data_IF_923952602025
#
_entry.id   IF_923952602025
#
_cell.length_a   1.000
_cell.length_b   1.000
_cell.length_c   1.000
_cell.angle_alpha   90.00
_cell.angle_beta   90.00
_cell.angle_gamma   90.00
#
_symmetry.space_group_name_H-M   'P 1'
#
loop_
_entity.id
_entity.type
_entity.pdbx_description
1 polymer ?
#
# COMPACT_ATOMS: atom_id res chain seq x y z
N UNK A 1 21.65 -14.25 10.24
CA UNK A 1 21.84 -12.68 10.77
C UNK A 1 22.50 -11.65 9.81
N UNK A 2 21.79 -11.56 8.76
CA UNK A 2 21.97 -11.08 7.72
C UNK A 2 20.31 -10.96 6.83
N UNK A 3 19.25 -9.85 6.82
CA UNK A 3 19.68 -8.61 6.15
C UNK A 3 18.52 -7.89 6.48
N UNK A 4 19.45 -7.15 7.65
CA UNK A 4 18.07 -5.94 7.97
C UNK A 4 18.59 -4.57 7.88
N UNK A 5 18.60 -4.68 6.08
CA UNK A 5 18.88 -3.49 5.59
C UNK A 5 17.48 -3.39 4.43
N UNK A 6 16.30 -3.33 4.93
CA UNK A 6 15.23 -3.12 4.13
C UNK A 6 15.42 -1.50 3.61
N UNK A 7 15.76 -1.36 2.78
CA UNK A 7 15.58 -0.28 1.07
C UNK A 7 15.01 0.89 1.83
N UNK A 8 15.43 1.21 2.20
CA UNK A 8 15.08 3.17 2.60
C UNK A 8 15.55 3.96 1.16
N UNK A 9 14.39 4.36 0.52
CA UNK A 9 14.61 5.21 -0.24
C UNK A 9 15.32 6.43 -0.02
N UNK A 10 16.63 6.77 0.31
CA UNK A 10 16.98 7.44 1.15
C UNK A 10 17.76 8.19 0.04
N UNK A 11 17.22 9.53 0.46
CA UNK A 11 17.71 10.89 -0.72
C UNK A 11 16.18 11.83 -0.52
N UNK A 12 16.71 12.99 -1.22
CA UNK A 12 15.92 14.89 -1.25
C UNK A 12 14.38 14.33 -1.87
N UNK A 13 14.64 13.24 -2.84
CA UNK A 13 13.17 12.89 -3.12
C UNK A 13 12.05 12.43 -1.93
N UNK A 14 12.67 11.88 -0.87
CA UNK A 14 11.94 10.99 0.21
C UNK A 14 11.68 12.39 1.31
N UNK A 15 12.57 13.22 1.39
CA UNK A 15 12.58 14.31 2.45
C UNK A 15 11.84 15.55 1.98
N UNK A 16 11.46 15.72 0.52
CA UNK A 16 10.14 16.60 0.13
C UNK A 16 9.01 15.94 0.18
N UNK A 17 8.77 14.35 0.11
CA UNK A 17 7.45 13.91 0.58
C UNK A 17 7.12 13.96 1.54
N UNK A 18 8.31 13.49 2.88
CA UNK A 18 7.75 13.56 4.15
C UNK A 18 7.80 14.96 4.32
N UNK A 19 7.81 15.84 3.83
CA UNK A 19 7.93 17.62 3.88
C UNK A 19 6.33 17.95 3.21
N UNK A 20 5.53 17.75 2.57
CA UNK A 20 4.85 17.79 1.78
C UNK A 20 3.53 16.93 2.74
N UNK A 21 3.61 15.74 3.23
CA UNK A 21 2.90 14.85 4.36
C UNK A 21 2.37 15.56 5.18
N UNK A 22 3.90 16.37 5.70
CA UNK A 22 4.06 16.97 7.32
C UNK A 22 2.98 18.30 6.93
N UNK A 23 3.06 19.26 6.16
CA UNK A 23 2.84 20.50 5.49
C UNK A 23 1.13 20.40 5.26
N UNK A 24 0.39 18.87 4.21
CA UNK A 24 -0.72 18.82 4.54
C UNK A 24 -1.02 18.38 5.53
N UNK A 25 -0.63 17.64 6.39
CA UNK A 25 -1.27 17.27 7.80
C UNK A 25 -1.09 18.37 8.75
N UNK A 26 -0.92 19.79 8.40
CA UNK A 26 -1.05 20.62 8.90
C UNK A 26 -2.32 21.62 8.76
N UNK A 27 -2.45 21.61 7.84
CA UNK A 27 -4.06 21.61 6.69
C UNK A 27 -4.98 21.46 7.72
N UNK A 28 -4.56 20.07 7.06
CA UNK A 28 -5.80 19.07 7.90
C UNK A 28 -6.07 19.03 9.46
N UNK A 29 -4.99 19.19 9.86
CA UNK A 29 -5.55 20.25 11.44
C UNK A 29 -5.97 21.23 12.02
N UNK A 30 -5.76 22.09 10.84
CA UNK A 30 -6.48 23.67 11.03
C UNK A 30 -7.77 23.57 10.28
N UNK A 31 -7.84 22.84 9.18
CA UNK A 31 -9.40 22.64 8.96
C UNK A 31 -10.48 21.66 9.84
N UNK A 32 -9.58 20.86 10.24
CA UNK A 32 -10.92 20.12 11.31
C UNK A 32 -11.32 20.70 12.45
N UNK A 33 -10.99 22.01 13.03
CA UNK A 33 -12.03 22.51 13.81
C UNK A 33 -13.13 23.61 13.06
N UNK A 34 -12.69 23.63 12.00
CA UNK A 34 -13.81 24.69 10.75
C UNK A 34 -14.78 23.87 10.56
N UNK A 35 -14.35 22.63 10.23
CA UNK A 35 -15.39 21.82 9.48
C UNK A 35 -16.37 21.01 10.88
N UNK A 36 -15.70 20.59 12.26
CA UNK A 36 -16.21 19.57 12.94
C UNK A 36 -15.96 20.52 14.00
N UNK A 37 -16.87 21.07 15.04
CA UNK A 37 -17.08 22.13 16.19
C UNK A 37 -16.62 21.55 17.27
N UNK A 38 -16.29 19.56 17.28
CA UNK A 38 -16.81 18.95 18.60
C UNK A 38 -15.24 17.53 18.52
N UNK A 39 -14.89 18.01 20.24
CA UNK A 39 -14.31 16.33 20.52
C UNK A 39 -14.41 15.18 19.91
N UNK A 40 -12.98 14.26 20.16
CA UNK A 40 -12.74 13.05 19.77
C UNK A 40 -14.13 12.39 20.05
N UNK A 41 -14.76 11.40 19.49
CA UNK A 41 -15.73 10.20 19.64
C UNK A 41 -15.35 9.75 20.67
N UNK A 42 -16.35 9.22 22.04
CA UNK A 42 -16.35 8.75 23.06
C UNK A 42 -16.90 7.39 23.05
N UNK A 43 -17.72 6.96 22.51
CA UNK A 43 -18.34 5.41 22.15
C UNK A 43 -18.40 5.28 20.12
N UNK A 44 -19.06 4.43 20.25
CA UNK A 44 -19.06 3.52 19.01
C UNK A 44 -20.21 4.24 18.30
N UNK A 45 -21.52 4.64 18.80
CA UNK A 45 -23.08 5.54 18.64
C UNK A 45 -22.27 7.15 17.66
N UNK A 46 -21.17 7.22 18.16
CA UNK A 46 -21.00 8.00 18.26
C UNK A 46 -19.97 8.49 16.27
N UNK A 47 -19.78 7.55 15.91
CA UNK A 47 -18.99 7.35 14.57
C UNK A 47 -19.59 7.50 13.72
N UNK A 48 -18.67 8.64 12.77
CA UNK A 48 -19.31 9.48 11.89
C UNK A 48 -17.74 8.77 10.47
N UNK A 49 -18.93 9.29 9.40
CA UNK A 49 -17.87 8.90 8.32
C UNK A 49 -16.63 9.80 8.33
N UNK A 50 -16.42 10.62 8.58
CA UNK A 50 -14.91 11.59 9.00
C UNK A 50 -13.96 10.60 9.73
N UNK A 51 -14.51 10.13 10.58
CA UNK A 51 -13.74 9.11 11.90
C UNK A 51 -13.21 7.69 10.97
N UNK A 52 -14.49 7.26 10.34
CA UNK A 52 -13.77 6.12 9.09
C UNK A 52 -12.74 6.63 8.29
N UNK A 53 -12.65 7.80 7.84
CA UNK A 53 -12.08 8.70 6.56
C UNK A 53 -10.64 8.83 7.50
N UNK A 54 -10.57 9.16 8.63
CA UNK A 54 -9.14 9.61 9.33
C UNK A 54 -8.31 8.39 9.97
N UNK A 55 -9.71 7.18 10.63
CA UNK A 55 -8.67 6.51 10.74
C UNK A 55 -8.19 5.54 9.46
N UNK A 56 -9.02 5.37 8.21
CA UNK A 56 -8.35 4.54 7.03
C UNK A 56 -7.26 4.95 6.74
N UNK A 57 -7.03 6.49 6.74
CA UNK A 57 -5.91 7.14 6.45
C UNK A 57 -4.97 7.16 7.54
N UNK A 58 -4.98 7.46 8.46
CA UNK A 58 -4.12 7.76 9.32
C UNK A 58 -4.21 6.75 10.67
N UNK A 59 -4.84 5.79 10.86
CA UNK A 59 -5.05 4.44 11.94
C UNK A 59 -3.90 4.22 11.92
N UNK A 60 -3.18 4.14 10.93
CA UNK A 60 -1.37 3.11 11.04
C UNK A 60 -0.60 3.78 11.26
N UNK A 61 -0.53 5.01 11.23
CA UNK A 61 0.88 5.72 11.25
C UNK A 61 1.54 5.79 11.95
N UNK A 62 1.65 4.77 13.17
CA UNK A 62 2.79 4.33 14.01
C UNK A 62 3.39 3.95 13.14
N UNK A 63 2.67 2.29 12.15
CA UNK A 63 3.49 1.68 11.19
C UNK A 63 4.33 2.62 10.06
N UNK A 64 3.43 3.49 9.67
CA UNK A 64 4.12 4.21 8.41
C UNK A 64 5.09 4.86 8.74
N UNK A 65 4.97 5.38 10.00
CA UNK A 65 6.54 6.20 10.93
C UNK A 65 7.83 5.53 10.98
N UNK A 66 7.37 4.19 11.39
CA UNK A 66 8.36 3.36 11.37
C UNK A 66 9.04 2.75 9.94
N UNK A 67 8.23 2.59 8.99
CA UNK A 67 8.40 2.20 7.95
C UNK A 67 9.45 3.25 7.44
N UNK A 68 8.76 4.78 7.00
CA UNK A 68 9.46 5.60 6.39
C UNK A 68 10.16 6.58 7.35
N UNK A 69 10.66 5.68 8.27
CA UNK A 69 11.82 6.41 9.42
C UNK A 69 11.51 8.02 9.84
N UNK A 70 10.25 8.39 9.94
CA UNK A 70 9.73 9.83 9.51
C UNK A 70 8.42 9.94 10.86
N UNK A 71 8.88 10.79 11.69
CA UNK A 71 7.89 10.76 12.50
C UNK A 71 6.84 12.07 11.68
N UNK A 72 5.40 11.66 11.45
CA UNK A 72 4.18 12.58 10.75
C UNK A 72 3.25 12.96 12.08
N UNK A 73 3.14 12.26 12.64
CA UNK A 73 2.05 12.76 13.54
C UNK A 73 2.81 12.62 14.73
N UNK A 74 2.22 13.85 15.56
CA UNK A 74 3.25 14.55 16.68
C UNK A 74 2.16 14.90 17.72
N UNK A 75 1.92 14.70 18.79
CA UNK A 75 0.93 15.33 19.70
C UNK A 75 1.44 17.17 20.06
N UNK A 76 2.77 17.43 19.92
CA UNK A 76 2.79 18.73 20.28
C UNK A 76 2.48 19.74 18.41
N UNK A 77 2.64 19.09 17.93
CA UNK A 77 2.43 19.31 16.08
C UNK A 77 1.12 19.49 15.31
N UNK A 78 0.38 18.18 16.25
CA UNK A 78 -0.87 17.97 15.65
C UNK A 78 -1.69 17.22 16.54
N UNK A 79 -2.19 18.31 17.77
CA UNK A 79 -2.67 17.51 18.94
C UNK A 79 -4.60 17.09 18.95
N UNK A 80 -4.94 17.59 17.55
CA UNK A 80 -6.31 17.38 17.45
C UNK A 80 -6.55 15.70 16.76
N UNK A 81 -5.60 15.56 16.01
CA UNK A 81 -5.44 14.61 14.93
C UNK A 81 -5.08 13.38 15.76
N UNK A 82 -4.07 13.96 16.85
CA UNK A 82 -3.37 12.41 17.95
C UNK A 82 -4.19 12.46 18.52
N UNK A 83 -4.98 13.07 19.46
CA UNK A 83 -6.07 13.10 20.31
C UNK A 83 -7.30 12.12 19.96
N UNK A 84 -7.47 12.72 18.14
CA UNK A 84 -8.79 11.90 17.59
C UNK A 84 -8.31 10.41 17.55
N UNK A 85 -7.04 10.17 16.82
CA UNK A 85 -6.78 8.81 16.49
C UNK A 85 -7.09 8.22 17.72
N UNK A 86 -5.93 8.64 18.52
CA UNK A 86 -6.09 7.70 20.02
C UNK A 86 -7.08 7.45 20.86
N UNK A 87 -8.29 8.30 20.32
CA UNK A 87 -9.81 8.08 20.83
C UNK A 87 -10.49 7.01 19.59
N UNK A 88 -10.32 7.23 18.67
CA UNK A 88 -11.03 5.96 17.35
C UNK A 88 -10.36 4.41 17.45
N UNK A 89 -9.05 4.96 17.88
CA UNK A 89 -7.98 3.63 17.75
C UNK A 89 -8.38 2.91 19.29
N UNK A 90 -8.61 3.68 20.18
CA UNK A 90 -9.33 2.94 21.39
C UNK A 90 -10.37 1.91 21.56
N UNK A 91 -11.62 2.43 20.52
CA UNK A 91 -13.05 1.43 20.77
C UNK A 91 -12.95 0.49 20.19
N UNK A 92 -13.94 -0.59 21.20
CA UNK A 92 -13.73 -2.16 21.01
C UNK A 92 -13.84 -2.38 19.63
N UNK A 93 -15.26 -1.68 18.79
CA UNK A 93 -15.47 -2.35 17.24
C UNK A 93 -13.96 -1.93 16.08
N UNK A 94 -13.13 -1.05 16.59
CA UNK A 94 -11.99 -0.90 15.76
C UNK A 94 -10.71 -1.60 16.35
N UNK A 95 -10.74 -1.83 17.98
CA UNK A 95 -9.48 -2.91 18.26
C UNK A 95 -10.15 -4.71 17.62
N UNK A 96 -10.98 -4.88 17.41
CA UNK A 96 -11.59 -6.41 16.99
C UNK A 96 -11.30 -6.83 15.65
N UNK A 97 -10.97 -5.19 14.18
CA UNK A 97 -11.25 -4.98 13.02
C UNK A 97 -9.37 -4.73 12.95
N UNK A 98 -9.20 -3.99 13.83
CA UNK A 98 -7.82 -3.52 13.40
C UNK A 98 -6.64 -4.79 13.36
N UNK A 99 -5.69 -4.74 11.61
CA UNK A 99 -4.01 -4.83 11.83
C UNK A 99 -3.34 -4.77 13.23
N UNK A 100 -2.69 -5.88 13.93
CA UNK A 100 -2.18 -5.94 14.94
C UNK A 100 -0.92 -4.93 13.98
N UNK A 101 0.24 -4.60 15.27
CA UNK A 101 0.87 -2.99 14.75
C UNK A 101 1.91 -4.26 13.69
N UNK A 102 2.79 -4.99 14.15
CA UNK A 102 3.11 -6.56 13.36
C UNK A 102 2.98 -6.62 11.97
N UNK A 103 1.26 -6.66 11.88
CA UNK A 103 0.46 -6.87 11.11
C UNK A 103 0.69 -5.70 9.95
N UNK A 104 0.29 -4.79 10.31
CA UNK A 104 0.91 -3.54 9.78
C UNK A 104 1.71 -3.06 9.27
N UNK A 105 2.88 -2.85 9.66
CA UNK A 105 4.36 -2.70 9.47
C UNK A 105 4.40 -3.43 8.32
N UNK A 106 4.01 -5.01 8.33
CA UNK A 106 4.55 -5.92 7.17
C UNK A 106 3.92 -5.92 6.28
N UNK A 107 2.38 -5.49 5.90
CA UNK A 107 1.83 -4.94 5.70
C UNK A 107 2.59 -3.32 4.34
N UNK A 108 2.61 -2.55 4.81
CA UNK A 108 3.28 -1.12 4.42
C UNK A 108 4.24 -2.09 3.79
N UNK A 109 5.13 -2.18 4.53
CA UNK A 109 6.65 -2.68 3.88
C UNK A 109 6.36 -3.45 2.73
N UNK A 110 5.44 -4.43 2.33
CA UNK A 110 5.09 -5.32 1.39
C UNK A 110 4.52 -4.43 0.14
N UNK A 111 4.04 -3.44 0.66
CA UNK A 111 3.52 -2.40 -0.50
C UNK A 111 4.41 -1.80 -0.81
N UNK A 112 5.14 -1.21 0.19
CA UNK A 112 7.07 -0.11 -0.40
C UNK A 112 7.56 -0.91 -1.68
N UNK A 113 7.77 -2.57 -1.00
CA UNK A 113 8.38 -2.92 -1.97
C UNK A 113 7.47 -2.84 -3.69
N UNK A 114 6.30 -2.58 -3.72
CA UNK A 114 6.12 -2.66 -5.06
C UNK A 114 5.68 -1.14 -5.58
N UNK A 115 6.03 -0.12 -4.70
CA UNK A 115 6.25 1.18 -5.01
C UNK A 115 6.34 1.66 -6.03
N UNK A 116 7.50 1.01 -7.04
CA UNK A 116 7.86 0.71 -8.27
C UNK A 116 6.83 0.49 -9.55
N UNK A 117 5.96 0.34 -9.18
CA UNK A 117 4.34 -0.32 -9.93
C UNK A 117 4.07 0.81 -10.92
N UNK A 118 4.21 2.21 -9.46
CA UNK A 118 3.54 3.63 -10.10
C UNK A 118 4.16 4.33 -11.63
N UNK A 119 5.46 3.88 -11.02
CA UNK A 119 6.62 4.56 -12.39
C UNK A 119 6.77 4.05 -13.48
N UNK A 120 6.91 2.65 -13.17
CA UNK A 120 6.59 1.75 -14.74
C UNK A 120 5.63 2.19 -15.09
N UNK A 121 4.17 2.26 -14.69
CA UNK A 121 3.03 2.46 -15.61
C UNK A 121 2.84 3.83 -16.19
N UNK A 122 3.48 5.00 -15.51
CA UNK A 122 3.29 6.05 -15.65
C UNK A 122 4.40 6.94 -16.22
N UNK A 123 6.21 6.55 -16.71
CA UNK A 123 6.98 7.05 -16.94
C UNK A 123 7.51 6.39 -18.48
N UNK A 124 8.45 6.86 -18.89
CA UNK A 124 9.09 6.18 -20.37
C UNK A 124 10.42 6.94 -20.31
N UNK A 125 11.24 6.21 -21.12
CA UNK A 125 12.62 6.05 -21.55
C UNK A 125 13.15 5.72 -20.00
N UNK A 126 14.73 6.13 -20.23
CA UNK A 126 15.47 5.90 -18.50
C UNK A 126 14.85 5.76 -17.27
N UNK A 127 13.99 6.50 -16.85
CA UNK A 127 12.98 6.50 -15.44
C UNK A 127 12.00 5.19 -15.64
N UNK A 128 11.29 4.80 -16.65
CA UNK A 128 10.97 3.65 -16.89
C UNK A 128 12.02 2.56 -16.78
N UNK A 129 13.03 2.88 -17.41
CA UNK A 129 13.86 1.08 -17.42
C UNK A 129 14.52 1.36 -16.35
N UNK A 130 14.47 2.26 -15.31
CA UNK A 130 14.71 2.44 -13.50
C UNK A 130 14.25 1.59 -13.04
N UNK A 131 12.59 1.82 -13.34
CA UNK A 131 11.27 1.49 -12.46
C UNK A 131 11.15 0.20 -12.64
N UNK A 132 11.11 -0.35 -13.72
CA UNK A 132 11.04 -1.60 -14.09
C UNK A 132 12.01 -2.24 -13.52
N UNK A 133 13.13 -1.72 -13.64
CA UNK A 133 14.59 -2.71 -12.96
C UNK A 133 14.12 -2.87 -11.23
N UNK A 134 13.73 -1.47 -10.79
CA UNK A 134 13.67 -1.48 -8.83
C UNK A 134 12.64 -2.56 -9.02
N UNK A 135 11.37 -2.72 -10.07
CA UNK A 135 10.11 -3.89 -9.73
C UNK A 135 10.81 -5.24 -9.69
N UNK A 136 11.77 -5.46 -11.07
CA UNK A 136 12.02 -6.82 -10.97
C UNK A 136 12.73 -7.18 -9.78
N UNK A 137 14.22 -6.09 -9.41
CA UNK A 137 14.72 -6.78 -7.47
C UNK A 137 13.88 -6.46 -6.53
N UNK A 138 12.96 -5.71 -6.67
CA UNK A 138 11.93 -6.04 -5.30
C UNK A 138 11.09 -7.54 -5.62
N UNK A 139 10.80 -8.04 -7.06
CA UNK A 139 9.71 -9.11 -6.91
C UNK A 139 10.69 -10.51 -6.45
N UNK A 140 12.21 -10.11 -6.84
CA UNK A 140 13.44 -11.19 -6.63
C UNK A 140 13.73 -11.17 -4.84
N UNK A 141 13.53 -10.21 -4.33
CA UNK A 141 13.34 -10.14 -2.84
C UNK A 141 11.74 -10.76 -2.20
N UNK A 142 11.00 -10.36 -2.34
CA UNK A 142 9.80 -11.13 -2.67
C UNK A 142 9.99 -12.78 -2.69
N UNK A 143 10.16 -13.13 -3.94
CA UNK A 143 10.28 -14.65 -4.07
C UNK A 143 11.40 -15.33 -3.22
N UNK A 144 12.38 -14.82 -2.87
CA UNK A 144 13.46 -15.58 -2.10
C UNK A 144 13.23 -15.24 -0.16
N UNK A 145 12.56 -14.41 0.23
CA UNK A 145 12.41 -13.84 1.59
C UNK A 145 10.55 -14.71 1.47
N UNK A 146 9.73 -15.08 0.69
CA UNK A 146 8.28 -15.53 0.77
C UNK A 146 8.33 -16.23 1.75
N UNK A 147 9.12 -17.46 1.71
CA UNK A 147 8.69 -18.97 2.63
C UNK A 147 9.02 -18.27 4.30
N UNK A 148 9.84 -17.47 4.51
CA UNK A 148 10.55 -17.06 5.87
C UNK A 148 9.17 -15.92 6.22
N UNK A 149 8.75 -14.84 5.78
CA UNK A 149 7.90 -13.83 5.94
C UNK A 149 6.76 -14.67 5.78
N UNK A 150 6.29 -15.41 5.11
CA UNK A 150 4.87 -16.20 4.79
C UNK A 150 4.60 -17.67 4.69
N UNK A 151 4.94 -18.09 6.18
CA UNK A 151 5.44 -19.98 6.09
C UNK A 151 3.72 -20.64 5.69
N UNK A 152 2.77 -20.02 5.09
CA UNK A 152 1.63 -20.48 4.07
C UNK A 152 1.75 -20.14 3.09
N UNK A 153 1.84 -21.02 1.52
CA UNK A 153 1.77 -20.78 0.16
C UNK A 153 1.24 -22.80 -0.52
N UNK A 154 0.83 -22.21 -0.98
CA UNK A 154 -0.84 -21.57 -1.63
C UNK A 154 -2.17 -22.05 -0.86
N UNK A 155 -2.46 -20.68 -1.14
CA UNK A 155 -4.39 -21.08 -0.41
C UNK A 155 -5.04 -21.92 -1.62
N UNK A 156 -5.73 -22.68 -1.08
CA UNK A 156 -6.79 -24.08 -1.77
C UNK A 156 -8.07 -23.11 -1.96
N UNK A 157 -8.71 -22.92 -1.04
CA UNK A 157 -9.91 -21.77 -1.21
C UNK A 157 -9.90 -20.53 -0.14
N UNK A 158 -11.01 -20.03 -0.23
CA UNK A 158 -11.44 -18.54 -0.66
C UNK A 158 -11.65 -18.62 1.74
N UNK A 159 -11.69 -19.55 2.08
CA UNK A 159 -11.97 -20.16 3.73
C UNK A 159 -10.73 -19.51 4.39
N UNK A 160 -9.25 -19.41 3.45
CA UNK A 160 -8.01 -19.37 4.02
C UNK A 160 -7.07 -18.07 3.63
N UNK A 161 -7.88 -17.18 3.12
CA UNK A 161 -7.50 -16.08 2.84
C UNK A 161 -7.02 -14.97 3.73
N UNK A 162 -6.12 -14.34 4.06
CA UNK A 162 -5.45 -14.03 4.51
C UNK A 162 -4.96 -12.76 4.14
N UNK A 163 -4.44 -11.83 5.27
CA UNK A 163 -4.29 -10.45 4.90
C UNK A 163 -3.20 -10.11 3.79
N UNK A 164 -2.14 -10.78 3.58
CA UNK A 164 -1.15 -10.70 2.44
C UNK A 164 -1.91 -11.42 1.11
N UNK A 165 -2.77 -12.09 1.39
CA UNK A 165 -3.31 -12.80 0.08
C UNK A 165 -3.75 -11.86 -0.51
N UNK A 166 -4.82 -10.49 0.08
CA UNK A 166 -5.51 -9.41 -0.60
C UNK A 166 -4.23 -8.98 -0.75
N UNK A 167 -3.23 -8.35 -0.13
CA UNK A 167 -1.91 -7.34 -0.78
C UNK A 167 -1.44 -7.94 -1.75
N UNK A 168 -1.23 -9.45 -2.05
CA UNK A 168 -0.69 -9.45 -3.42
C UNK A 168 -1.30 -9.87 -4.29
N UNK A 169 -2.83 -10.18 -3.97
CA UNK A 169 -3.49 -9.61 -4.89
C UNK A 169 -3.84 -8.67 -5.74
N UNK A 170 -3.72 -7.71 -4.34
CA UNK A 170 -4.18 -6.00 -5.12
C UNK A 170 -3.64 -5.08 -5.91
N UNK A 171 -1.78 -6.13 -5.56
CA UNK A 171 -0.90 -5.32 -6.17
C UNK A 171 -0.52 -5.64 -7.44
N UNK A 172 0.10 -7.28 -7.64
CA UNK A 172 0.20 -7.75 -8.56
C UNK A 172 -0.92 -8.60 -8.95
N UNK A 173 -1.86 -9.01 -9.04
CA UNK A 173 -3.29 -9.56 -9.82
C UNK A 173 -2.90 -8.99 -11.39
N UNK A 174 -3.29 -7.54 -10.74
CA UNK A 174 -3.23 -6.91 -12.97
C UNK A 174 -2.38 -6.76 -13.19
N UNK A 175 -0.83 -7.63 -13.11
CA UNK A 175 0.44 -7.75 -13.22
C UNK A 175 0.06 -8.30 -15.24
N UNK A 176 -0.47 -9.05 -15.28
CA UNK A 176 -0.80 -9.53 -17.05
C UNK A 176 -0.82 -8.06 -17.98
N UNK A 177 -2.44 -7.74 -16.99
CA UNK A 177 -2.31 -6.37 -17.98
C UNK A 177 -1.64 -5.43 -17.98
N UNK A 178 -1.05 -4.75 -17.05
CA UNK A 178 0.63 -4.12 -16.85
C UNK A 178 1.31 -4.75 -18.16
N UNK A 179 1.49 -5.48 -18.01
CA UNK A 179 2.85 -6.45 -18.72
C UNK A 179 2.37 -6.02 -20.30
N UNK A 180 1.33 -6.28 -20.75
CA UNK A 180 0.43 -5.87 -21.95
C UNK A 180 0.39 -4.40 -21.83
N UNK A 181 0.62 -3.36 -21.49
CA UNK A 181 0.40 -1.81 -21.86
C UNK A 181 2.01 -1.56 -21.73
N UNK A 182 2.67 -1.92 -21.28
CA UNK A 182 4.51 -1.64 -20.90
C UNK A 182 5.28 -2.44 -21.82
N UNK A 183 4.29 -3.67 -22.58
CA UNK A 183 5.52 -4.36 -23.23
C UNK A 183 6.99 -5.16 -22.73
N UNK A 184 6.80 -5.61 -21.60
CA UNK A 184 7.65 -6.07 -20.32
C UNK A 184 7.01 -6.82 -19.59
N UNK A 185 7.86 -8.24 -19.47
CA UNK A 185 7.42 -8.75 -18.68
C UNK A 185 7.94 -8.74 -17.07
N UNK A 186 7.03 -8.45 -16.01
CA UNK A 186 7.38 -8.40 -14.83
C UNK A 186 7.52 -9.37 -13.79
N UNK A 187 6.20 -10.38 -13.85
CA UNK A 187 6.13 -11.64 -13.01
C UNK A 187 6.36 -12.58 -13.86
N UNK A 188 7.77 -12.93 -14.02
CA UNK A 188 8.00 -14.38 -14.59
C UNK A 188 8.17 -15.90 -14.27
N UNK A 189 7.87 -16.77 -14.38
CA UNK A 189 7.27 -18.08 -13.80
C UNK A 189 9.07 -18.87 -13.60
N UNK A 190 9.74 -18.34 -14.51
CA UNK A 190 10.83 -18.98 -14.38
C UNK A 190 11.95 -17.94 -12.93
N UNK A 191 11.78 -16.42 -12.74
CA UNK A 191 12.04 -15.83 -12.57
C UNK A 191 11.53 -15.76 -10.63
N UNK A 192 10.21 -15.75 -11.04
CA UNK A 192 9.38 -16.00 -9.52
C UNK A 192 8.43 -17.19 -9.56
N UNK A 193 8.48 -18.05 -9.63
CA UNK A 193 7.60 -19.62 -9.28
C UNK A 193 6.67 -19.65 -8.46
N UNK A 194 6.88 -19.06 -7.66
CA UNK A 194 6.14 -19.20 -5.92
C UNK A 194 5.03 -18.15 -6.51
N UNK A 195 5.67 -16.64 -6.09
CA UNK A 195 5.19 -15.18 -6.85
C UNK A 195 3.82 -15.41 -7.37
N UNK A 196 4.28 -16.24 -8.94
CA UNK A 196 3.79 -16.24 -10.20
C UNK A 196 2.59 -17.53 -9.54
N UNK A 197 2.74 -18.70 -9.08
CA UNK A 197 1.64 -19.96 -8.96
C UNK A 197 0.71 -18.94 -7.79
N UNK A 198 0.92 -18.29 -6.79
CA UNK A 198 0.39 -17.52 -6.00
C UNK A 198 -0.61 -16.92 -6.17
N UNK A 199 -0.12 -15.78 -7.58
CA UNK A 199 -1.13 -14.53 -7.77
C UNK A 199 -2.12 -15.47 -9.01
N UNK A 200 -1.59 -16.53 -9.60
CA UNK A 200 -2.99 -17.72 -10.53
C UNK A 200 -3.37 -18.22 -9.78
N UNK A 201 -3.22 -18.82 -8.58
CA UNK A 201 -4.51 -19.04 -7.41
C UNK A 201 -5.20 -17.70 -6.70
N UNK A 202 -4.80 -17.31 -6.52
CA UNK A 202 -5.57 -15.86 -6.00
C UNK A 202 -6.82 -15.30 -6.87
N UNK A 203 -6.36 -15.12 -8.15
CA UNK A 203 -7.28 -14.69 -9.41
C UNK A 203 -7.89 -16.06 -10.11
N UNK A 204 -7.70 -16.66 -9.53
CA UNK A 204 -9.07 -17.94 -9.92
C UNK A 204 -9.98 -18.61 -8.71
N UNK A 205 -9.74 -17.97 -7.41
CA UNK A 205 -11.00 -18.14 -6.25
C UNK A 205 -12.13 -16.91 -6.97
N UNK A 206 -13.01 -17.93 -6.85
CA UNK A 206 -14.38 -17.31 -7.53
C UNK A 206 -14.91 -16.12 -7.08
N UNK A 207 -14.56 -15.73 -5.21
CA UNK A 207 -14.57 -14.57 -5.09
C UNK A 207 -13.81 -13.31 -5.83
N UNK A 208 -12.35 -13.64 -5.67
CA UNK A 208 -11.71 -12.64 -6.82
C UNK A 208 -12.29 -12.59 -8.23
N UNK A 209 -12.71 -13.59 -8.56
CA UNK A 209 -13.22 -13.40 -10.26
C UNK A 209 -14.63 -12.81 -10.27
N UNK A 210 -15.17 -13.22 -9.25
CA UNK A 210 -16.67 -12.14 -9.05
C UNK A 210 -16.64 -10.46 -9.03
N UNK A 211 -15.58 -9.87 -8.39
CA UNK A 211 -14.99 -8.54 -8.40
C UNK A 211 -14.20 -7.99 -9.36
N UNK A 212 -13.72 -9.13 -9.92
CA UNK A 212 -12.63 -8.46 -10.75
C UNK A 212 -13.19 -7.77 -12.18
N UNK A 213 -12.36 -6.70 -12.22
CA UNK A 213 -12.28 -6.18 -14.13
C UNK A 213 -11.80 -7.06 -15.11
N UNK A 214 -12.67 -7.35 -16.13
CA UNK A 214 -12.05 -8.27 -17.05
C UNK A 214 -10.56 -7.92 -17.37
N UNK A 215 -9.94 -8.52 -17.92
CA UNK A 215 -8.69 -8.06 -18.37
C UNK A 215 -8.58 -7.11 -19.21
N UNK A 216 -9.15 -7.01 -20.28
CA UNK A 216 -9.56 -5.58 -21.44
C UNK A 216 -9.99 -4.40 -20.83
N UNK A 217 -10.63 -4.57 -19.60
CA UNK A 217 -10.92 -3.15 -18.53
C UNK A 217 -9.96 -2.26 -17.67
N UNK A 218 -9.00 -3.69 -17.50
CA UNK A 218 -8.12 -3.07 -16.96
C UNK A 218 -6.84 -3.16 -17.60
N UNK A 219 -6.69 -3.11 -18.59
CA UNK A 219 -5.42 -2.91 -19.79
C UNK A 219 -5.82 -1.44 -20.27
N UNK A 220 -7.41 -1.43 -20.63
CA UNK A 220 -7.93 0.07 -20.95
C UNK A 220 -8.09 1.23 -19.73
N UNK A 221 -7.99 0.64 -18.89
CA UNK A 221 -7.85 1.23 -17.03
C UNK A 221 -6.59 2.03 -17.06
N UNK A 222 -5.49 1.08 -17.19
CA UNK A 222 -4.44 1.35 -16.94
C UNK A 222 -3.28 2.18 -18.18
N UNK A 223 -3.88 2.02 -19.41
CA UNK A 223 -3.68 2.72 -20.55
C UNK A 223 -3.85 3.88 -19.99
N UNK A 224 -5.19 4.31 -19.68
CA UNK A 224 -6.17 5.46 -19.25
C UNK A 224 -4.87 6.32 -18.63
N UNK A 225 -4.48 5.31 -17.46
CA UNK A 225 -3.64 6.03 -16.52
C UNK A 225 -2.30 6.38 -16.76
N UNK A 226 -1.77 5.62 -17.78
CA UNK A 226 -0.33 5.97 -18.63
C UNK A 226 -0.64 7.24 -19.24
N UNK A 227 -1.91 7.50 -19.82
CA UNK A 227 -1.76 8.26 -21.04
C UNK A 227 -1.56 9.62 -20.49
N UNK A 228 -2.39 10.19 -18.90
CA UNK A 228 -2.75 10.66 -18.61
C UNK A 228 -1.86 11.36 -17.33
N UNK A 229 -1.07 10.45 -16.65
CA UNK A 229 -0.28 10.37 -15.68
C UNK A 229 1.24 10.76 -16.07
N UNK A 230 1.59 10.84 -17.56
CA UNK A 230 2.60 11.16 -18.15
C UNK A 230 3.10 11.84 -17.48
N UNK A 231 4.57 11.84 -16.70
CA UNK A 231 4.85 12.73 -16.07
C UNK A 231 5.63 13.96 -17.13
N UNK A 232 5.59 15.49 -16.82
CA UNK A 232 5.81 15.82 -18.31
C UNK A 232 7.71 15.28 -18.60
N UNK A 233 7.29 15.66 -20.19
CA UNK A 233 9.17 15.23 -20.82
C UNK A 233 9.67 16.42 -19.66
N UNK A 234 11.13 15.87 -18.94
CA UNK A 234 12.32 16.61 -18.87
C UNK A 234 13.07 17.67 -20.20
#
# INVERSE_FOLDING_TARGET
MATRQVLVTEGEAQEKAIKEAIDTLKIAEEGMLEFFPTTPITSEDQLGVLDIVICSVLGSYKAIEEVFGAKLIDPERNPLVFSWLEAILNLPAVKEIRLTHVETVNFLQILRLFAPIFPVITTEGEAQAKAIKEEIDALKVVEEGMLEFFPTTPITSEDQLGLLDIVICSVLGYSKAIEEVIGVKLVDPERNPLVFSWVEALIELPAVKQIRPSHEKSVAFIRFIRDNLKAPKA
#
